data_IF_603898037203
#
_entry.id   IF_603898037203
#
_cell.length_a   1.000
_cell.length_b   1.000
_cell.length_c   1.000
_cell.angle_alpha   90.00
_cell.angle_beta   90.00
_cell.angle_gamma   90.00
#
_symmetry.space_group_name_H-M   'P 1'
#
loop_
_entity.id
_entity.type
_entity.pdbx_description
1 polymer ?
#
# COMPACT_ATOMS: atom_id res chain seq x y z
N UNK A 1 31.69 -5.67 4.39
CA UNK A 1 30.07 -6.05 4.43
C UNK A 1 29.36 -4.63 3.77
N UNK A 2 30.13 -3.35 3.80
CA UNK A 2 29.61 -2.36 3.35
C UNK A 2 30.07 -2.31 1.74
N UNK A 3 30.79 -2.32 1.54
CA UNK A 3 31.49 -2.58 -0.42
C UNK A 3 30.53 -3.41 -0.99
N UNK A 4 29.79 -4.38 -1.36
CA UNK A 4 28.94 -5.07 -1.76
C UNK A 4 27.84 -4.30 -2.39
N UNK A 5 27.28 -3.53 -1.26
CA UNK A 5 25.60 -2.94 -1.80
C UNK A 5 26.39 -1.37 -2.59
N UNK A 6 27.37 -0.85 -2.32
CA UNK A 6 27.87 0.31 -3.28
C UNK A 6 28.01 -0.12 -4.88
N UNK A 7 28.49 -1.34 -4.93
CA UNK A 7 28.69 -1.96 -6.12
C UNK A 7 27.32 -2.15 -7.08
N UNK A 8 26.76 -2.57 -6.04
CA UNK A 8 25.06 -3.00 -6.83
C UNK A 8 24.69 -1.35 -7.43
N UNK A 9 24.82 -0.44 -6.40
CA UNK A 9 24.45 0.79 -6.69
C UNK A 9 24.86 1.72 -8.17
N UNK A 10 26.36 1.21 -8.03
CA UNK A 10 26.99 1.62 -9.20
C UNK A 10 26.70 0.96 -10.56
N UNK A 11 26.46 -0.69 -10.39
CA UNK A 11 26.31 -0.62 -11.84
C UNK A 11 24.65 -1.06 -12.02
N UNK A 12 23.96 -0.68 -11.56
CA UNK A 12 22.21 -0.26 -11.98
C UNK A 12 21.84 1.31 -12.81
N UNK A 13 22.84 1.75 -12.79
CA UNK A 13 23.03 3.38 -13.74
C UNK A 13 23.14 2.48 -15.26
N UNK A 14 23.95 1.26 -15.45
CA UNK A 14 24.10 0.91 -16.92
C UNK A 14 22.66 0.44 -17.81
N UNK A 15 21.73 -0.12 -17.13
CA UNK A 15 20.78 -0.87 -17.63
C UNK A 15 19.90 0.24 -18.07
N UNK A 16 20.21 0.70 -19.39
CA UNK A 16 19.20 1.21 -20.29
C UNK A 16 18.65 0.65 -20.92
N UNK A 17 17.21 1.74 -20.77
CA UNK A 17 15.73 1.08 -21.74
C UNK A 17 14.69 1.71 -21.23
N UNK A 18 14.64 2.84 -20.75
CA UNK A 18 13.35 3.67 -21.05
C UNK A 18 13.51 5.23 -20.71
N UNK A 19 13.99 6.56 -21.73
CA UNK A 19 13.52 7.84 -21.37
C UNK A 19 12.75 8.35 -21.60
N UNK A 20 11.29 7.90 -21.13
CA UNK A 20 10.29 8.62 -20.58
C UNK A 20 10.35 9.35 -19.63
N UNK A 21 10.01 10.39 -19.29
CA UNK A 21 9.56 11.60 -18.38
C UNK A 21 8.63 10.73 -17.70
N UNK A 22 8.75 10.81 -16.14
CA UNK A 22 7.68 9.91 -15.43
C UNK A 22 6.17 10.15 -15.48
N UNK A 23 5.59 9.22 -16.01
CA UNK A 23 4.02 9.61 -15.88
C UNK A 23 3.79 10.80 -15.20
N UNK A 24 2.84 11.11 -15.42
CA UNK A 24 1.90 12.26 -14.43
C UNK A 24 1.60 11.90 -13.34
N UNK A 25 1.50 12.60 -12.04
CA UNK A 25 1.69 12.39 -10.60
C UNK A 25 0.11 11.08 -10.44
N UNK A 26 -0.51 11.33 -10.78
CA UNK A 26 -2.07 10.58 -10.75
C UNK A 26 -1.56 9.39 -11.15
N UNK A 27 -1.06 8.84 -12.30
CA UNK A 27 -0.46 7.52 -12.97
C UNK A 27 0.64 6.65 -12.58
N UNK A 28 1.37 7.60 -11.64
CA UNK A 28 3.05 7.35 -11.35
C UNK A 28 2.20 6.48 -9.97
N UNK A 29 1.28 7.44 -8.97
CA UNK A 29 1.08 6.93 -7.94
C UNK A 29 -0.22 5.55 -7.95
N UNK A 30 -0.73 5.81 -9.61
CA UNK A 30 -1.66 4.57 -9.08
C UNK A 30 -1.03 3.28 -9.49
N UNK A 31 0.29 3.02 -10.30
CA UNK A 31 0.78 2.08 -10.22
C UNK A 31 1.48 1.72 -8.72
N UNK A 32 2.31 2.57 -8.20
CA UNK A 32 2.58 2.07 -6.84
C UNK A 32 1.57 1.53 -5.37
N UNK A 33 0.37 2.12 -5.05
CA UNK A 33 -0.66 1.70 -4.62
C UNK A 33 -1.25 0.68 -4.91
N UNK A 34 -0.88 -0.24 -6.11
CA UNK A 34 -1.43 -1.08 -6.55
C UNK A 34 -2.91 -1.44 -6.26
N UNK A 35 -3.59 -0.87 -6.77
CA UNK A 35 -5.32 -1.00 -6.62
C UNK A 35 -5.49 -2.52 -6.62
N UNK A 36 -4.84 -3.09 -8.13
CA UNK A 36 -5.11 -4.66 -8.23
C UNK A 36 -4.82 -5.81 -7.28
N UNK A 37 -4.38 -5.43 -6.34
CA UNK A 37 -4.04 -6.53 -5.46
C UNK A 37 -5.30 -6.11 -4.19
N UNK A 38 -6.70 -4.87 -3.80
CA UNK A 38 -7.09 -4.90 -3.01
C UNK A 38 -8.63 -5.43 -3.03
N UNK A 39 -8.73 -6.03 -4.29
CA UNK A 39 -9.59 -7.63 -3.72
C UNK A 39 -9.41 -8.39 -3.17
N UNK A 40 -8.22 -8.98 -3.11
CA UNK A 40 -7.80 -9.68 -1.60
C UNK A 40 -8.08 -9.37 -0.29
N UNK A 41 -7.68 -7.87 -0.05
CA UNK A 41 -8.01 -7.15 1.13
C UNK A 41 -9.25 -7.14 1.21
N UNK A 42 -10.12 -6.46 0.19
CA UNK A 42 -11.45 -6.65 0.43
C UNK A 42 -12.79 -7.56 1.00
N UNK A 43 -12.01 -9.07 0.55
CA UNK A 43 -12.68 -10.44 0.64
C UNK A 43 -13.35 -10.20 2.79
N UNK A 44 -12.03 -10.01 3.60
CA UNK A 44 -12.45 -10.29 4.88
C UNK A 44 -13.24 -9.01 5.35
N UNK A 45 -13.26 -7.66 4.38
CA UNK A 45 -13.98 -6.64 4.89
C UNK A 45 -15.34 -6.79 4.75
N UNK A 46 -15.18 -7.24 3.50
CA UNK A 46 -17.20 -7.36 2.96
C UNK A 46 -17.43 -8.80 3.92
N UNK A 47 -16.90 -9.62 3.89
CA UNK A 47 -17.30 -10.74 4.79
C UNK A 47 -17.43 -10.61 6.46
N UNK A 48 -16.60 -9.60 7.08
CA UNK A 48 -17.10 -9.34 8.24
C UNK A 48 -18.50 -8.17 7.96
N UNK A 49 -18.58 -7.57 7.47
CA UNK A 49 -19.74 -6.55 6.53
C UNK A 49 -21.13 -7.40 6.44
N UNK A 50 -21.58 -8.73 6.02
CA UNK A 50 -22.19 -9.42 5.93
C UNK A 50 -22.38 -9.97 7.33
N UNK A 51 -21.38 -10.91 7.99
CA UNK A 51 -21.37 -11.19 8.85
C UNK A 51 -22.10 -10.61 10.27
N UNK A 52 -21.58 -9.19 10.48
CA UNK A 52 -21.86 -8.30 11.43
C UNK A 52 -24.18 -8.33 11.32
N UNK A 53 -24.30 -8.30 9.99
CA UNK A 53 -25.72 -8.38 9.43
C UNK A 53 -26.34 -9.91 9.78
N UNK A 54 -26.13 -10.70 9.07
CA UNK A 54 -26.65 -12.09 9.29
C UNK A 54 -26.33 -12.92 10.73
N UNK A 55 -25.38 -13.00 10.89
CA UNK A 55 -25.31 -13.32 12.51
C UNK A 55 -25.62 -12.47 13.68
N UNK A 56 -24.91 -11.19 13.66
CA UNK A 56 -24.83 -10.11 14.59
C UNK A 56 -26.00 -9.00 14.26
N UNK A 57 -26.74 -9.79 13.94
CA UNK A 57 -28.12 -9.18 13.90
C UNK A 57 -28.34 -7.57 13.64
N UNK A 58 -27.04 -7.12 13.34
CA UNK A 58 -26.81 -5.03 13.09
C UNK A 58 -27.79 -4.99 11.99
N UNK A 59 -28.36 -3.56 11.86
CA UNK A 59 -28.80 -3.18 11.06
C UNK A 59 -27.52 -2.24 10.09
N UNK A 60 -27.85 -2.55 8.53
CA UNK A 60 -26.88 -2.33 7.53
C UNK A 60 -26.52 -1.01 7.62
N UNK A 61 -24.86 -0.94 7.88
CA UNK A 61 -24.54 0.53 8.73
C UNK A 61 -23.00 0.56 7.50
N UNK A 62 -23.58 1.11 6.45
CA UNK A 62 -23.31 0.96 4.71
C UNK A 62 -22.28 2.25 5.18
N UNK A 63 -22.29 3.25 5.59
CA UNK A 63 -21.05 4.64 5.56
C UNK A 63 -20.30 3.32 7.15
N UNK A 64 -19.95 3.25 7.86
CA UNK A 64 -19.37 2.58 8.46
C UNK A 64 -18.02 1.09 7.97
N UNK A 65 -19.20 0.32 6.95
CA UNK A 65 -18.19 -0.42 5.79
C UNK A 65 -17.51 0.27 5.04
N UNK A 66 -17.72 1.28 4.34
CA UNK A 66 -16.93 1.89 3.26
C UNK A 66 -15.65 2.74 4.41
N UNK A 67 -16.07 3.13 5.41
CA UNK A 67 -14.83 3.48 6.16
C UNK A 67 -14.07 2.32 6.27
N UNK A 68 -14.45 1.14 6.41
CA UNK A 68 -13.66 0.25 6.68
C UNK A 68 -13.07 -0.70 5.64
N UNK A 69 -13.73 0.10 4.36
CA UNK A 69 -13.12 -0.49 3.39
C UNK A 69 -12.06 0.32 2.73
N UNK A 70 -11.95 1.74 3.21
CA UNK A 70 -10.98 3.14 2.92
C UNK A 70 -9.85 2.92 3.80
N UNK A 71 -9.68 2.17 4.92
CA UNK A 71 -8.79 2.00 5.91
C UNK A 71 -8.18 1.46 5.57
N UNK A 72 -8.97 -0.21 5.20
CA UNK A 72 -8.43 -1.36 4.49
C UNK A 72 -7.57 -0.96 3.46
N UNK A 73 -7.90 0.32 2.51
CA UNK A 73 -7.15 0.54 1.22
C UNK A 73 -6.25 1.08 1.34
N UNK A 74 -6.56 2.07 2.18
CA UNK A 74 -5.31 2.76 2.63
C UNK A 74 -3.75 2.27 3.07
N UNK A 75 -4.30 1.61 4.11
CA UNK A 75 -3.04 0.24 5.04
C UNK A 75 -2.61 -0.74 4.04
N UNK A 76 -3.29 -1.20 3.27
CA UNK A 76 -3.22 -2.20 1.93
C UNK A 76 -1.57 -1.86 0.85
N UNK A 77 -2.28 -0.06 0.29
CA UNK A 77 -1.92 0.48 -0.66
C UNK A 77 -0.02 0.91 0.29
N UNK A 78 -0.50 1.16 1.35
CA UNK A 78 0.77 1.93 2.40
C UNK A 78 1.75 1.15 2.53
N UNK A 79 1.28 -0.35 2.80
CA UNK A 79 2.29 -1.57 2.90
C UNK A 79 2.75 -1.90 1.77
N UNK A 80 2.20 -1.98 1.01
CA UNK A 80 2.85 -2.15 -0.68
C UNK A 80 3.96 -1.26 -0.63
N UNK A 81 3.65 -0.10 -0.85
CA UNK A 81 4.45 1.15 -1.42
C UNK A 81 5.93 1.00 -0.06
N UNK A 82 5.12 0.68 1.09
CA UNK A 82 6.72 0.20 1.95
C UNK A 82 7.35 -0.80 1.61
N UNK A 83 6.45 -1.25 1.34
CA UNK A 83 7.48 -3.10 0.63
C UNK A 83 8.40 -2.93 -0.73
N UNK A 84 7.91 -1.90 -1.11
CA UNK A 84 8.76 -1.80 -2.78
C UNK A 84 9.71 -0.86 -2.58
N UNK A 85 9.88 -0.13 -1.26
CA UNK A 85 10.86 0.43 -1.35
C UNK A 85 12.08 0.08 -0.55
N UNK A 86 11.67 -1.35 0.57
CA UNK A 86 12.26 -1.31 1.19
C UNK A 86 13.27 -3.40 0.25
N UNK A 87 12.52 -3.75 -0.47
CA UNK A 87 12.71 -4.29 -1.53
C UNK A 87 14.02 -3.55 -2.22
N UNK A 88 13.63 -2.74 -2.73
CA UNK A 88 14.67 -2.28 -3.60
C UNK A 88 15.92 -2.10 -2.83
N UNK A 89 15.53 -1.18 -1.52
CA UNK A 89 17.01 -0.86 -1.25
C UNK A 89 18.07 -2.05 -0.59
N UNK A 90 17.04 -3.08 -0.66
CA UNK A 90 17.59 -4.55 0.15
C UNK A 90 18.28 -5.48 -1.20
N UNK A 91 17.98 -4.92 -2.45
CA UNK A 91 18.23 -5.29 -3.93
C UNK A 91 17.79 -6.62 -4.31
N UNK A 92 16.62 -6.92 -3.54
CA UNK A 92 15.87 -7.51 -4.48
C UNK A 92 14.79 -8.00 -5.39
N UNK A 93 14.19 -6.22 -5.46
CA UNK A 93 13.61 -5.76 -6.72
C UNK A 93 14.58 -5.49 -7.65
N UNK A 94 15.05 -6.18 -8.69
CA UNK A 94 15.94 -6.03 -9.86
C UNK A 94 14.79 -5.49 -11.35
N UNK A 95 13.53 -6.25 -11.15
CA UNK A 95 13.65 -6.53 -12.73
C UNK A 95 11.96 -5.54 -11.95
N UNK A 96 11.38 -4.81 -13.54
CA UNK A 96 9.96 -4.01 -13.60
C UNK A 96 9.38 -4.80 -13.83
N UNK A 97 8.07 -5.02 -12.80
CA UNK A 97 6.65 -5.40 -12.92
C UNK A 97 5.65 -4.83 -14.10
N UNK A 98 5.17 -5.40 -14.65
CA UNK A 98 4.16 -4.51 -15.63
C UNK A 98 3.14 -3.76 -14.69
N UNK A 99 2.97 -4.03 -13.51
CA UNK A 99 2.05 -3.26 -12.62
C UNK A 99 2.40 -3.44 -11.45
N UNK A 100 3.76 -2.84 -11.13
CA UNK A 100 4.19 -2.48 -10.05
C UNK A 100 5.65 -1.92 -10.47
N UNK A 101 6.17 -2.05 -9.34
CA UNK A 101 8.04 -1.38 -9.57
C UNK A 101 8.25 0.49 -10.04
N UNK A 102 7.41 0.78 -9.42
CA UNK A 102 7.21 2.52 -9.20
C UNK A 102 9.14 3.05 -9.09
N UNK A 103 9.31 2.35 -7.97
CA UNK A 103 10.93 2.72 -7.58
C UNK A 103 12.03 1.99 -8.35
N UNK A 104 11.57 1.06 -8.69
CA UNK A 104 12.42 0.19 -9.65
C UNK A 104 12.46 0.89 -11.01
N UNK A 105 11.73 1.15 -11.32
CA UNK A 105 11.75 2.20 -13.07
C UNK A 105 11.89 3.57 -12.32
N UNK A 106 12.07 3.82 -11.53
CA UNK A 106 12.74 5.77 -10.95
C UNK A 106 12.07 6.61 -11.22
N UNK A 107 10.36 6.02 -11.16
CA UNK A 107 9.17 6.97 -11.45
C UNK A 107 9.32 8.00 -9.68
N UNK A 108 9.52 7.11 -8.76
CA UNK A 108 9.09 7.44 -6.90
C UNK A 108 10.81 7.01 -6.46
N UNK A 109 11.33 8.11 -5.82
CA UNK A 109 12.85 7.65 -5.03
C UNK A 109 12.14 6.73 -3.43
N UNK A 110 12.98 6.11 -3.26
CA UNK A 110 13.00 5.31 -2.04
C UNK A 110 11.99 6.26 -0.84
N UNK A 111 12.91 7.52 -0.81
CA UNK A 111 12.75 8.47 0.44
C UNK A 111 11.01 8.92 0.17
N UNK A 112 10.78 9.18 -0.93
CA UNK A 112 9.02 9.41 -1.68
C UNK A 112 8.34 8.03 -1.43
N UNK A 113 8.94 6.88 -1.56
CA UNK A 113 7.73 5.98 -1.44
C UNK A 113 7.67 5.71 0.25
N UNK A 114 8.81 5.77 1.10
CA UNK A 114 8.53 6.25 2.05
C UNK A 114 8.05 6.79 3.07
N UNK A 115 8.11 8.08 2.50
CA UNK A 115 6.79 9.12 2.94
C UNK A 115 5.36 9.06 2.44
N UNK A 116 5.56 8.61 1.54
CA UNK A 116 3.90 8.66 0.74
C UNK A 116 3.37 7.26 1.58
N UNK A 117 3.93 5.90 1.95
CA UNK A 117 3.60 5.23 2.98
C UNK A 117 3.53 5.48 4.27
N UNK A 118 4.32 6.34 4.94
CA UNK A 118 3.52 6.59 6.27
C UNK A 118 2.77 7.50 5.85
N UNK A 119 2.42 8.04 4.82
CA UNK A 119 0.86 9.38 5.04
C UNK A 119 -0.04 7.82 4.67
N UNK A 120 0.17 7.39 4.08
CA UNK A 120 -1.05 6.62 3.57
C UNK A 120 -1.45 5.58 5.29
N UNK A 121 -0.55 4.60 5.61
CA UNK A 121 -0.53 4.05 6.60
C UNK A 121 -1.05 4.76 8.25
N UNK A 122 -0.66 5.89 8.42
CA UNK A 122 -1.22 6.97 9.19
C UNK A 122 -2.62 7.23 9.34
N UNK A 123 -3.36 7.56 7.61
CA UNK A 123 -4.63 7.99 7.18
C UNK A 123 -5.25 6.75 7.63
N UNK A 124 -4.84 5.61 6.69
CA UNK A 124 -5.38 4.41 7.33
C UNK A 124 -5.92 3.93 8.71
N UNK A 125 -4.81 3.86 9.56
CA UNK A 125 -4.91 4.12 11.22
C UNK A 125 -5.70 4.94 11.71
N UNK A 126 -5.81 6.22 11.15
CA UNK A 126 -6.95 6.65 11.57
C UNK A 126 -8.38 6.90 11.98
N UNK A 127 -8.44 6.15 10.68
CA UNK A 127 -9.70 5.94 10.02
C UNK A 127 -10.35 4.13 10.59
N UNK A 128 -9.25 3.64 11.12
CA UNK A 128 -9.14 2.51 11.89
C UNK A 128 -9.35 2.88 13.29
N UNK A 129 -8.75 3.95 13.49
CA UNK A 129 -9.25 4.44 15.12
C UNK A 129 -10.60 5.03 15.45
N UNK A 130 -10.77 5.92 14.00
CA UNK A 130 -12.35 6.60 14.23
C UNK A 130 -13.40 5.26 14.14
N UNK A 131 -13.11 3.68 13.45
CA UNK A 131 -13.88 2.80 13.58
C UNK A 131 -13.89 2.24 15.59
N UNK A 132 -13.14 1.93 15.90
CA UNK A 132 -13.08 1.55 17.50
C UNK A 132 -13.45 2.41 18.06
N UNK A 133 -13.85 3.90 17.45
CA UNK A 133 -14.34 5.00 18.59
C UNK A 133 -16.10 4.81 18.25
N UNK A 134 -16.37 4.36 16.75
CA UNK A 134 -17.68 4.41 16.23
C UNK A 134 -18.60 2.79 16.64
N UNK A 135 -17.76 1.95 16.99
CA UNK A 135 -17.95 0.93 17.15
C UNK A 135 -17.89 -0.05 18.55
N UNK A 136 -16.84 0.10 19.08
CA UNK A 136 -16.07 -0.22 20.60
C UNK A 136 -14.95 -0.76 20.38
N UNK A 137 -14.34 -0.26 21.85
CA UNK A 137 -12.91 -0.94 22.01
C UNK A 137 -12.71 -2.74 21.44
N UNK A 138 -13.66 -3.40 21.10
CA UNK A 138 -13.33 -4.75 20.69
C UNK A 138 -12.74 -4.82 19.65
N UNK A 139 -12.76 -3.82 18.76
CA UNK A 139 -12.31 -3.90 17.67
C UNK A 139 -10.40 -3.36 17.59
N UNK A 140 -10.00 -3.01 18.87
CA UNK A 140 -8.31 -2.86 18.97
C UNK A 140 -7.46 -4.02 19.59
N UNK A 141 -8.42 -5.05 19.41
CA UNK A 141 -7.75 -6.13 20.26
C UNK A 141 -8.15 -7.69 19.80
N UNK A 142 -9.20 -7.71 18.98
CA UNK A 142 -9.35 -9.17 18.18
C UNK A 142 -7.87 -9.22 17.19
#
# INVERSE_FOLDING_TARGET
MASASAAVQANGSAAGGAGGSAPGFLRTWWVAVRPFALPASAAPVLFGTVAAMTIGGSQPRFLLALVAFLAMALMHSGANVLNDAADYDAGLDVRVNPVSGAVVRGWITPGQAYRGAVVLLAAGSALGLFLVYKVGTELLWI
#
